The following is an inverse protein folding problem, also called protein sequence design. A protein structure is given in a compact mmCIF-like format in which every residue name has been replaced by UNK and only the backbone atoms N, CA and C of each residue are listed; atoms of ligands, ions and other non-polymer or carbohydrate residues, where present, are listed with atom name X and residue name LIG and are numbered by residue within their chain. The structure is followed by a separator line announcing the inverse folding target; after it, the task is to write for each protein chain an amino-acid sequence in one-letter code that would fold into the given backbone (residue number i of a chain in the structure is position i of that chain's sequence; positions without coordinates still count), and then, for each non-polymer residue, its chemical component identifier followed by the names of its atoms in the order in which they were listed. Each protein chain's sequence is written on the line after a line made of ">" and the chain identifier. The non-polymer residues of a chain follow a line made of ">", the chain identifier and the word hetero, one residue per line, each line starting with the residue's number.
data_IF_687321636194
#
_entry.id   IF_687321636194
#
_cell.length_a   1.000
_cell.length_b   1.000
_cell.length_c   1.000
_cell.angle_alpha   90.00
_cell.angle_beta   90.00
_cell.angle_gamma   90.00
#
_symmetry.space_group_name_H-M   'P 1'
#
loop_
_entity.id
_entity.type
_entity.pdbx_description
1 polymer ?
#
# COMPACT_ATOMS: atom_id res chain seq x y z
N UNK A 1 -16.18 3.57 -31.61
CA UNK A 1 -15.97 5.28 -31.27
C UNK A 1 -15.77 5.72 -29.63
N UNK A 2 -14.33 5.81 -29.56
CA UNK A 2 -13.67 6.29 -28.02
C UNK A 2 -14.23 7.51 -27.76
N UNK A 3 -14.72 7.74 -26.37
CA UNK A 3 -15.11 8.72 -25.24
C UNK A 3 -13.99 9.44 -24.60
N UNK A 4 -13.31 9.87 -24.23
CA UNK A 4 -13.02 10.49 -22.86
C UNK A 4 -14.37 10.80 -22.01
N UNK A 5 -14.61 10.53 -20.99
CA UNK A 5 -15.36 11.28 -19.77
C UNK A 5 -14.11 11.99 -18.95
N UNK A 6 -14.36 13.16 -18.97
CA UNK A 6 -13.49 13.85 -17.81
C UNK A 6 -13.97 14.15 -16.40
N UNK A 7 -13.95 14.24 -15.12
CA UNK A 7 -14.27 13.97 -13.91
C UNK A 7 -13.95 15.49 -13.46
N UNK A 8 -14.27 16.59 -12.66
CA UNK A 8 -13.88 17.65 -11.84
C UNK A 8 -15.10 17.43 -10.52
N UNK A 9 -13.99 17.32 -9.49
CA UNK A 9 -14.48 17.32 -8.49
C UNK A 9 -14.39 18.82 -7.97
N UNK A 10 -15.64 19.47 -7.18
CA UNK A 10 -15.50 20.89 -7.41
C UNK A 10 -16.05 21.27 -5.80
N UNK A 11 -15.91 21.71 -4.85
CA UNK A 11 -16.25 22.13 -3.54
C UNK A 11 -15.39 23.67 -2.82
N UNK A 12 -16.44 24.49 -3.41
CA UNK A 12 -16.77 25.85 -2.69
C UNK A 12 -14.91 26.58 -4.40
N UNK A 13 -14.96 26.18 -5.12
CA UNK A 13 -14.16 26.62 -6.50
C UNK A 13 -14.76 27.59 -7.77
N UNK A 14 -15.59 28.45 -7.11
CA UNK A 14 -16.30 29.38 -7.93
C UNK A 14 -15.09 30.28 -8.62
N UNK A 15 -14.12 30.91 -8.37
CA UNK A 15 -12.87 31.46 -8.75
C UNK A 15 -12.38 30.62 -9.44
N UNK A 16 -12.21 29.51 -9.62
CA UNK A 16 -11.14 28.83 -10.59
C UNK A 16 -12.47 27.65 -11.60
N UNK A 17 -13.77 27.47 -11.23
CA UNK A 17 -14.39 25.92 -12.15
C UNK A 17 -14.77 26.55 -13.65
N UNK A 18 -15.15 27.79 -13.84
CA UNK A 18 -15.37 28.38 -14.92
C UNK A 18 -14.08 28.17 -15.90
N UNK A 19 -12.69 28.70 -15.61
CA UNK A 19 -11.75 28.71 -15.95
C UNK A 19 -11.39 27.20 -16.92
N UNK A 20 -11.26 26.11 -15.79
CA UNK A 20 -11.03 24.80 -15.72
C UNK A 20 -11.92 24.28 -16.94
N UNK A 21 -13.34 24.32 -16.80
CA UNK A 21 -14.02 23.54 -17.29
C UNK A 21 -14.12 24.36 -18.55
N UNK A 22 -13.94 25.61 -19.13
CA UNK A 22 -13.32 25.74 -20.62
C UNK A 22 -12.20 25.60 -20.67
N UNK A 23 -11.27 25.55 -21.04
CA UNK A 23 -10.08 24.83 -21.10
C UNK A 23 -10.19 23.22 -21.43
N UNK A 24 -10.51 22.21 -20.25
CA UNK A 24 -11.10 21.29 -20.76
C UNK A 24 -12.28 20.83 -21.89
N UNK A 25 -13.08 21.86 -22.26
CA UNK A 25 -13.70 21.54 -23.42
C UNK A 25 -13.43 22.08 -24.54
N UNK A 26 -11.77 22.63 -24.32
CA UNK A 26 -11.12 23.59 -25.88
C UNK A 26 -10.40 22.21 -25.94
N UNK A 27 -10.02 20.62 -25.18
CA UNK A 27 -8.80 20.39 -25.71
C UNK A 27 -9.44 18.98 -26.53
N UNK A 28 -11.01 18.93 -26.97
CA UNK A 28 -11.79 18.41 -27.73
C UNK A 28 -11.19 18.20 -28.75
N UNK A 29 -10.86 19.47 -29.63
CA UNK A 29 -10.49 19.64 -31.32
C UNK A 29 -9.28 18.73 -31.50
N UNK A 30 -7.62 18.84 -29.93
CA UNK A 30 -6.94 17.99 -30.07
C UNK A 30 -7.01 16.43 -29.84
N UNK A 31 -8.12 16.04 -28.83
CA UNK A 31 -8.55 14.42 -28.88
C UNK A 31 -8.28 13.75 -29.93
N UNK A 32 -9.00 14.29 -31.00
CA UNK A 32 -9.40 13.57 -32.53
C UNK A 32 -7.63 12.90 -32.59
N UNK A 33 -6.58 14.28 -32.52
CA UNK A 33 -5.42 13.53 -32.88
C UNK A 33 -5.03 12.10 -32.07
N UNK A 34 -5.04 12.05 -31.08
CA UNK A 34 -4.92 10.98 -29.69
C UNK A 34 -5.68 9.58 -30.03
N UNK A 35 -6.60 9.88 -31.03
CA UNK A 35 -7.54 8.47 -31.19
C UNK A 35 -8.77 8.51 -30.17
N UNK A 36 -9.77 9.70 -29.50
CA UNK A 36 -10.52 10.35 -29.10
C UNK A 36 -11.19 10.75 -29.85
N UNK A 37 -12.04 10.19 -30.35
CA UNK A 37 -13.83 11.12 -31.28
C UNK A 37 -14.72 11.77 -30.58
N UNK A 38 -14.48 11.62 -28.78
CA UNK A 38 -15.72 12.24 -28.34
C UNK A 38 -15.31 12.53 -26.77
N UNK A 39 -15.58 13.89 -26.02
CA UNK A 39 -15.34 14.39 -24.63
C UNK A 39 -16.89 14.66 -24.08
N UNK A 40 -16.94 13.79 -23.07
CA UNK A 40 -17.79 14.31 -22.09
C UNK A 40 -17.26 15.12 -20.93
N UNK A 41 -17.70 16.41 -20.55
CA UNK A 41 -17.11 16.72 -19.07
C UNK A 41 -18.38 16.57 -18.43
N UNK A 42 -17.83 16.14 -16.68
CA UNK A 42 -18.84 16.21 -15.68
C UNK A 42 -17.69 16.74 -14.45
N UNK A 43 -18.69 18.08 -13.71
CA UNK A 43 -18.63 18.14 -12.87
C UNK A 43 -19.19 18.37 -11.94
N UNK A 44 -18.87 17.59 -10.72
CA UNK A 44 -19.34 17.51 -9.46
C UNK A 44 -19.40 18.13 -8.56
N UNK A 45 -20.36 18.99 -8.23
CA UNK A 45 -20.01 19.68 -6.85
C UNK A 45 -20.81 18.89 -5.67
N UNK A 46 -19.84 18.36 -4.75
CA UNK A 46 -19.55 18.12 -3.71
C UNK A 46 -20.60 18.72 -2.18
N UNK A 47 -21.81 19.74 -2.74
CA UNK A 47 -22.22 20.60 -1.93
C UNK A 47 -21.62 21.66 -1.52
N UNK A 48 -21.12 22.68 -2.77
CA UNK A 48 -20.61 24.27 -2.60
C UNK A 48 -21.97 24.79 -1.94
N UNK A 49 -20.99 25.86 -1.04
CA UNK A 49 -21.83 27.18 -0.68
C UNK A 49 -21.84 28.44 -1.11
N UNK A 50 -21.29 28.28 -1.67
CA UNK A 50 -21.25 29.05 -3.11
C UNK A 50 -21.35 29.35 -4.60
N UNK A 51 -20.90 30.10 -5.28
CA UNK A 51 -21.66 30.11 -6.87
C UNK A 51 -21.08 29.13 -7.35
N UNK A 52 -20.28 27.89 -6.97
CA UNK A 52 -19.65 26.66 -8.12
C UNK A 52 -20.80 26.10 -8.74
N UNK A 53 -21.71 26.02 -8.63
CA UNK A 53 -22.70 24.90 -8.83
C UNK A 53 -23.64 25.74 -9.66
N UNK A 54 -24.16 27.10 -9.97
CA UNK A 54 -24.56 28.33 -10.65
C UNK A 54 -23.69 27.85 -12.06
N UNK A 55 -22.21 28.72 -11.61
CA UNK A 55 -20.99 28.89 -12.65
C UNK A 55 -21.09 27.48 -13.95
N UNK A 56 -21.27 26.26 -12.91
CA UNK A 56 -20.82 24.97 -13.57
C UNK A 56 -21.95 25.09 -14.38
N UNK A 57 -22.87 24.87 -14.21
CA UNK A 57 -24.13 24.90 -14.80
C UNK A 57 -24.69 25.82 -15.72
N UNK A 58 -24.04 26.84 -15.95
CA UNK A 58 -23.88 27.84 -17.10
C UNK A 58 -23.08 28.02 -18.06
N UNK A 59 -22.30 26.98 -18.07
CA UNK A 59 -21.08 26.27 -18.85
C UNK A 59 -21.95 25.09 -20.27
N UNK A 60 -22.41 25.72 -21.15
CA UNK A 60 -22.46 24.76 -22.45
C UNK A 60 -21.68 23.76 -22.67
N UNK A 61 -22.36 22.42 -22.66
CA UNK A 61 -21.16 21.44 -22.54
C UNK A 61 -20.40 20.51 -21.33
N UNK A 62 -20.98 21.10 -20.55
CA UNK A 62 -21.36 20.26 -18.90
C UNK A 62 -22.17 19.70 -18.28
N UNK A 63 -22.03 18.80 -17.93
CA UNK A 63 -23.18 18.09 -17.19
C UNK A 63 -22.53 18.05 -15.71
N UNK A 64 -23.74 19.07 -14.77
CA UNK A 64 -23.67 19.07 -13.58
C UNK A 64 -24.03 17.72 -12.91
N UNK A 65 -23.51 17.37 -11.70
CA UNK A 65 -24.12 16.59 -10.72
C UNK A 65 -24.00 17.05 -9.67
N UNK A 66 -24.71 17.38 -8.70
CA UNK A 66 -24.55 17.75 -7.15
C UNK A 66 -25.00 17.17 -6.03
N UNK A 67 -23.80 16.75 -5.17
CA UNK A 67 -24.51 16.09 -3.33
C UNK A 67 -25.39 17.17 -2.92
N UNK A 68 -26.12 16.80 -2.06
CA UNK A 68 -26.88 17.58 -1.40
C UNK A 68 -25.75 18.05 -0.32
N UNK A 69 -25.09 17.72 0.34
CA UNK A 69 -24.34 18.01 1.21
C UNK A 69 -22.56 17.36 0.61
N UNK A 70 -21.49 18.36 1.18
CA UNK A 70 -20.25 17.45 1.45
C UNK A 70 -20.22 16.13 1.68
N UNK A 71 -19.61 15.11 0.73
CA UNK A 71 -19.22 13.86 0.96
C UNK A 71 -18.31 13.23 0.68
N UNK A 72 -17.41 14.42 0.34
CA UNK A 72 -15.67 14.31 0.43
C UNK A 72 -15.11 14.43 -1.49
N UNK A 73 -14.00 14.81 -1.13
CA UNK A 73 -13.29 14.90 -3.08
C UNK A 73 -13.07 13.42 -3.77
N UNK A 74 -13.28 12.47 -2.60
CA UNK A 74 -13.33 10.76 -3.36
C UNK A 74 -14.46 10.10 -3.36
N UNK A 75 -15.43 10.93 -2.66
CA UNK A 75 -17.08 10.82 -3.06
C UNK A 75 -17.18 11.42 -4.18
N UNK A 76 -17.13 13.02 -4.41
CA UNK A 76 -17.13 13.27 -5.47
C UNK A 76 -16.45 12.99 -7.09
N UNK A 77 -15.69 12.02 -7.13
CA UNK A 77 -15.01 11.43 -8.46
C UNK A 77 -15.76 10.05 -8.85
N UNK A 78 -16.10 9.29 -7.44
CA UNK A 78 -16.21 8.35 -7.28
C UNK A 78 -17.61 8.13 -8.12
N UNK A 79 -18.45 9.18 -7.87
CA UNK A 79 -20.03 9.70 -8.47
C UNK A 79 -19.44 9.60 -9.91
N UNK A 80 -18.63 10.91 -10.26
CA UNK A 80 -18.36 10.89 -11.66
C UNK A 80 -18.29 9.99 -12.33
N UNK A 81 -17.07 8.89 -11.67
CA UNK A 81 -16.80 7.76 -12.31
C UNK A 81 -17.94 7.19 -12.92
N UNK A 82 -18.91 6.48 -11.89
CA UNK A 82 -19.74 6.01 -11.62
C UNK A 82 -21.21 6.39 -13.19
N UNK A 83 -20.71 7.96 -13.14
CA UNK A 83 -22.04 8.14 -14.33
C UNK A 83 -21.99 8.85 -15.63
N UNK A 84 -19.89 8.44 -15.72
CA UNK A 84 -18.92 8.84 -16.59
C UNK A 84 -19.26 7.45 -18.12
N UNK A 85 -19.82 7.85 -19.11
CA UNK A 85 -20.21 7.19 -20.35
C UNK A 85 -19.23 6.69 -21.29
N UNK A 86 -18.16 7.38 -21.13
CA UNK A 86 -16.46 7.31 -21.89
C UNK A 86 -16.27 5.53 -21.64
N UNK A 87 -15.51 5.59 -22.88
CA UNK A 87 -14.30 3.72 -22.40
C UNK A 87 -12.93 4.21 -21.45
N UNK A 88 -12.63 5.43 -21.51
CA UNK A 88 -11.37 6.14 -20.99
C UNK A 88 -12.69 7.27 -19.66
N UNK A 89 -11.92 7.04 -18.86
CA UNK A 89 -12.23 7.86 -17.58
C UNK A 89 -10.67 9.24 -16.98
N UNK A 90 -10.81 10.14 -17.32
CA UNK A 90 -9.81 11.46 -16.88
C UNK A 90 -10.68 11.96 -15.93
N UNK A 91 -9.86 12.36 -14.87
CA UNK A 91 -9.87 13.75 -13.78
C UNK A 91 -8.67 14.33 -13.68
N UNK A 92 -9.28 15.59 -12.68
CA UNK A 92 -8.36 16.26 -12.64
C UNK A 92 -8.89 17.53 -11.82
N UNK A 93 -8.21 18.28 -10.94
CA UNK A 93 -8.40 19.22 -9.44
C UNK A 93 -9.09 20.80 -10.02
N UNK A 94 -9.90 20.94 -9.72
CA UNK A 94 -10.22 22.32 -9.96
C UNK A 94 -10.02 23.07 -9.90
N UNK A 95 -8.59 23.20 -9.17
CA UNK A 95 -7.88 24.73 -9.15
C UNK A 95 -6.88 25.01 -9.36
N UNK A 96 -7.13 24.76 -11.24
CA UNK A 96 -5.99 24.99 -12.24
C UNK A 96 -4.94 24.96 -12.48
N UNK A 97 -4.48 23.93 -10.73
CA UNK A 97 -2.70 23.55 -11.20
C UNK A 97 -2.21 22.30 -11.86
N UNK A 98 -2.97 21.57 -12.46
CA UNK A 98 -3.11 20.99 -13.44
C UNK A 98 -3.55 21.32 -15.32
N UNK A 99 -2.64 21.27 -16.11
CA UNK A 99 -2.90 21.83 -17.54
C UNK A 99 -3.76 20.34 -18.12
N UNK A 100 -5.21 20.62 -18.42
CA UNK A 100 -6.13 19.74 -19.26
C UNK A 100 -5.26 19.76 -21.04
N UNK A 101 -4.35 20.48 -20.87
CA UNK A 101 -4.55 20.17 -22.72
C UNK A 101 -2.73 18.86 -22.96
N UNK A 102 -2.45 18.51 -21.64
CA UNK A 102 -2.03 17.27 -21.46
C UNK A 102 -2.68 15.88 -21.25
N UNK A 103 -3.92 16.38 -21.49
CA UNK A 103 -5.22 14.95 -22.02
C UNK A 103 -4.88 13.93 -22.64
N UNK A 104 -4.81 14.55 -24.25
CA UNK A 104 -5.02 14.27 -25.22
C UNK A 104 -2.76 13.29 -25.35
N UNK A 105 -2.09 13.74 -24.49
CA UNK A 105 -0.97 12.20 -24.30
C UNK A 105 -1.22 11.09 -23.35
N UNK A 106 -2.26 11.77 -22.53
CA UNK A 106 -2.04 10.46 -21.09
C UNK A 106 -3.23 9.78 -22.51
N UNK A 107 -4.21 10.28 -22.70
CA UNK A 107 -5.06 9.40 -23.70
C UNK A 107 -4.47 8.63 -25.11
N UNK A 108 -3.50 8.73 -25.28
CA UNK A 108 -2.73 8.48 -26.23
C UNK A 108 -1.90 7.11 -25.47
N UNK A 109 -1.11 7.57 -24.47
CA UNK A 109 -0.50 6.44 -23.90
C UNK A 109 -1.42 5.53 -23.25
N UNK A 110 -2.50 5.59 -23.07
CA UNK A 110 -3.68 4.78 -22.14
C UNK A 110 -4.48 3.82 -23.68
N UNK A 111 -4.56 4.24 -24.72
CA UNK A 111 -4.79 3.64 -25.68
C UNK A 111 -3.05 2.68 -26.44
N UNK A 112 -2.29 3.15 -26.10
CA UNK A 112 -1.07 2.54 -26.17
C UNK A 112 -1.34 1.02 -25.22
N UNK A 113 -2.32 0.84 -24.57
CA UNK A 113 -2.01 -0.08 -23.78
C UNK A 113 -1.44 -0.02 -22.41
N UNK A 114 -1.38 1.06 -22.11
CA UNK A 114 -1.76 1.25 -20.15
C UNK A 114 -3.29 1.53 -19.79
N UNK A 115 -3.22 0.26 -18.82
CA UNK A 115 -4.40 0.70 -18.00
C UNK A 115 -4.94 1.84 -17.19
N UNK A 116 -4.40 2.57 -17.07
CA UNK A 116 -3.86 4.01 -15.66
C UNK A 116 -2.94 4.54 -16.49
N UNK A 117 -2.90 5.73 -16.31
CA UNK A 117 -1.73 7.03 -17.26
C UNK A 117 -1.91 7.87 -15.87
N UNK A 118 -0.74 8.27 -15.02
CA UNK A 118 -0.83 9.32 -14.12
C UNK A 118 -0.37 10.59 -14.77
N UNK A 119 -0.45 11.56 -14.70
CA UNK A 119 0.20 12.45 -14.65
C UNK A 119 1.05 13.06 -13.75
N UNK A 120 2.30 12.54 -13.91
CA UNK A 120 3.32 13.14 -12.79
C UNK A 120 4.00 14.47 -12.92
N UNK A 121 3.87 15.20 -11.75
CA UNK A 121 4.12 16.35 -11.08
C UNK A 121 6.05 16.25 -10.69
N UNK A 122 6.49 15.26 -10.47
CA UNK A 122 7.69 14.97 -10.33
C UNK A 122 8.77 15.03 -11.06
N UNK A 123 8.60 15.14 -12.19
CA UNK A 123 9.92 14.68 -13.44
C UNK A 123 9.49 15.26 -14.56
N UNK A 124 10.86 15.51 -15.11
CA UNK A 124 11.30 16.43 -16.88
C UNK A 124 10.29 17.55 -16.88
N UNK A 125 9.49 18.08 -16.19
CA UNK A 125 8.83 19.71 -15.97
C UNK A 125 9.08 20.49 -15.02
N UNK A 126 9.11 21.86 -15.37
CA UNK A 126 8.68 23.26 -14.50
C UNK A 126 7.47 22.54 -13.56
N UNK A 127 8.21 22.83 -11.96
CA UNK A 127 7.13 22.16 -11.36
C UNK A 127 6.74 23.50 -9.98
N UNK A 128 5.54 24.16 -9.73
CA UNK A 128 5.64 25.58 -8.71
C UNK A 128 5.34 24.53 -7.69
N UNK A 129 5.25 23.29 -7.28
CA UNK A 129 5.14 22.32 -6.01
C UNK A 129 5.50 22.89 -4.93
N UNK A 130 4.96 23.11 -3.95
CA UNK A 130 5.76 23.82 -2.24
C UNK A 130 6.27 22.42 -1.88
N UNK A 131 7.75 22.65 -1.43
CA UNK A 131 8.82 21.85 -1.31
C UNK A 131 8.20 20.70 0.27
N UNK A 132 7.65 20.90 0.60
CA UNK A 132 6.86 20.26 1.94
C UNK A 132 6.13 19.09 0.97
N UNK A 133 5.00 19.63 0.32
CA UNK A 133 4.32 18.54 -0.60
C UNK A 133 5.52 18.15 -1.59
N UNK A 134 5.94 17.95 -2.11
CA UNK A 134 7.33 17.35 -2.78
C UNK A 134 7.98 16.38 -1.89
N UNK A 135 8.18 16.44 -0.56
CA UNK A 135 9.19 15.71 0.25
C UNK A 135 8.08 15.03 0.93
N UNK A 136 7.29 15.21 0.92
CA UNK A 136 5.59 14.20 0.75
C UNK A 136 5.32 12.96 0.12
N UNK A 137 5.38 13.74 -1.25
CA UNK A 137 5.26 13.10 -2.70
C UNK A 137 6.18 12.24 -2.44
N UNK A 138 7.50 12.34 -2.75
CA UNK A 138 8.66 11.56 -2.67
C UNK A 138 8.58 10.44 -1.71
N UNK A 139 8.00 10.34 -0.33
CA UNK A 139 7.90 10.01 0.63
C UNK A 139 7.16 8.47 0.50
N UNK A 140 6.16 9.12 0.06
CA UNK A 140 4.60 7.50 -0.57
C UNK A 140 5.26 7.42 -1.66
N UNK A 141 5.68 7.83 -2.60
CA UNK A 141 5.96 7.21 -3.77
C UNK A 141 6.87 6.31 -3.92
N UNK A 142 8.48 6.78 -3.26
CA UNK A 142 8.76 5.63 -2.50
C UNK A 142 8.33 4.43 -1.69
N UNK A 143 7.68 4.36 -0.76
CA UNK A 143 6.93 3.53 0.50
C UNK A 143 5.98 2.66 -0.65
N UNK A 144 5.61 3.25 -1.19
CA UNK A 144 4.41 2.37 -2.43
C UNK A 144 5.39 1.72 -3.65
N UNK A 145 6.75 2.50 -4.09
CA UNK A 145 7.35 1.47 -4.69
C UNK A 145 8.21 0.45 -4.11
N UNK A 146 8.59 0.58 -2.52
CA UNK A 146 8.97 -0.31 -1.86
C UNK A 146 7.91 -1.78 -1.68
N UNK A 147 6.80 -1.33 -1.42
CA UNK A 147 5.45 -2.19 -1.27
C UNK A 147 4.72 -3.00 -2.00
N UNK A 148 5.00 -2.16 -2.92
CA UNK A 148 4.30 -2.54 -4.48
C UNK A 148 5.44 -3.42 -5.18
N UNK A 149 4.60 -3.61 -7.02
CA UNK A 149 5.32 -3.98 -7.86
C UNK A 149 6.07 -3.62 -8.73
N UNK A 150 5.92 -2.06 -9.00
CA UNK A 150 6.22 -1.09 -9.88
C UNK A 150 7.01 -0.07 -9.13
N UNK A 151 7.36 0.61 -10.02
CA UNK A 151 8.02 2.06 -9.64
C UNK A 151 6.96 2.70 -9.68
N UNK A 152 6.57 4.28 -8.79
CA UNK A 152 5.91 5.29 -9.09
C UNK A 152 6.20 6.51 -8.39
N UNK A 153 6.49 7.81 -8.99
CA UNK A 153 7.17 8.82 -8.92
C UNK A 153 5.76 9.67 -7.97
N UNK A 154 4.86 10.06 -8.53
CA UNK A 154 3.79 10.77 -7.94
C UNK A 154 2.81 9.59 -7.31
N UNK A 155 2.39 9.23 -5.97
CA UNK A 155 1.31 8.66 -5.38
C UNK A 155 -0.03 9.67 -5.81
N UNK A 156 0.76 10.71 -5.54
CA UNK A 156 -0.71 11.89 -5.31
C UNK A 156 -0.91 12.30 -6.11
N UNK A 157 -1.01 12.46 -7.64
CA UNK A 157 -1.32 13.24 -8.62
C UNK A 157 -2.84 13.01 -8.87
N UNK A 158 -3.44 14.63 -8.76
CA UNK A 158 -4.99 14.40 -9.62
C UNK A 158 -5.41 14.68 -10.27
N UNK A 159 -4.66 14.19 -11.63
CA UNK A 159 -4.92 14.50 -13.11
C UNK A 159 -4.37 12.78 -13.28
N UNK A 160 -5.05 12.28 -13.85
CA UNK A 160 -5.03 11.01 -14.47
C UNK A 160 -6.24 10.56 -15.48
N UNK A 161 -5.84 9.53 -16.21
CA UNK A 161 -6.79 8.97 -17.37
C UNK A 161 -6.24 7.37 -17.05
N UNK A 162 -7.75 6.44 -17.17
CA UNK A 162 -7.71 5.13 -17.11
C UNK A 162 -9.01 4.62 -18.36
N UNK A 163 -8.58 3.28 -18.33
CA UNK A 163 -10.13 2.53 -18.92
C UNK A 163 -11.00 2.56 -17.99
N UNK A 164 -12.12 2.98 -18.25
CA UNK A 164 -13.57 2.31 -17.60
C UNK A 164 -13.27 0.90 -16.94
N UNK A 165 -13.26 -0.21 -17.84
CA UNK A 165 -13.22 -1.25 -17.49
C UNK A 165 -12.22 -1.77 -16.17
N UNK A 166 -11.58 -1.38 -15.67
CA UNK A 166 -10.09 -1.56 -14.67
C UNK A 166 -11.23 -0.84 -12.97
N UNK A 167 -12.19 0.11 -13.50
CA UNK A 167 -12.73 0.95 -12.10
C UNK A 167 -13.50 -0.16 -11.63
N UNK A 168 -14.17 -1.56 -11.54
CA UNK A 168 -14.36 -2.35 -10.88
C UNK A 168 -13.59 -3.29 -9.71
N UNK A 169 -12.13 -2.86 -9.93
CA UNK A 169 -10.52 -3.84 -9.51
C UNK A 169 -10.23 -3.06 -8.44
N UNK A 170 -10.43 -1.21 -8.98
CA UNK A 170 -9.73 -0.77 -7.85
C UNK A 170 -11.12 -0.15 -6.96
N UNK A 171 -12.52 -0.58 -6.86
CA UNK A 171 -13.72 -0.58 -5.56
C UNK A 171 -12.95 -1.32 -4.41
N UNK A 172 -13.58 -0.68 -3.48
CA UNK A 172 -14.28 0.48 -2.88
C UNK A 172 -13.24 1.25 -2.65
N UNK A 173 -12.76 2.37 -3.37
CA UNK A 173 -12.16 3.52 -2.76
C UNK A 173 -12.67 4.32 -1.64
N UNK A 174 -11.84 4.95 -0.80
CA UNK A 174 -11.94 6.03 0.05
C UNK A 174 -13.00 7.35 -0.54
N UNK A 175 -13.43 7.86 0.38
CA UNK A 175 -14.50 9.25 0.26
C UNK A 175 -13.47 10.38 0.04
N UNK A 176 -12.20 10.71 1.00
CA UNK A 176 -11.68 11.46 1.08
C UNK A 176 -10.44 11.98 0.41
N UNK A 177 -9.36 12.77 0.64
CA UNK A 177 -8.40 13.29 -0.24
C UNK A 177 -7.23 11.76 -0.51
N UNK A 178 -7.49 10.93 0.12
CA UNK A 178 -6.97 9.53 0.31
C UNK A 178 -7.00 8.70 -0.54
N UNK A 179 -8.00 9.05 -1.65
CA UNK A 179 -8.23 8.05 -2.85
C UNK A 179 -7.37 8.26 -4.04
N UNK A 180 -6.47 8.96 -4.26
CA UNK A 180 -5.61 9.00 -5.08
C UNK A 180 -4.30 8.00 -4.59
N UNK A 181 -4.05 8.28 -3.39
CA UNK A 181 -2.78 7.04 -2.75
C UNK A 181 -3.50 5.74 -2.55
N UNK A 182 -4.62 5.33 -2.49
CA UNK A 182 -5.52 4.44 -2.55
C UNK A 182 -5.64 3.61 -4.03
N UNK A 183 -5.78 4.22 -4.97
CA UNK A 183 -5.89 4.20 -6.30
C UNK A 183 -4.44 3.40 -6.66
N UNK A 184 -3.70 4.29 -6.39
CA UNK A 184 -2.25 3.94 -6.76
C UNK A 184 -1.98 2.64 -6.08
N UNK A 185 -1.83 2.50 -5.36
CA UNK A 185 -1.62 1.18 -4.30
C UNK A 185 -2.21 0.11 -4.45
N UNK A 186 -3.57 0.28 -4.94
CA UNK A 186 -4.51 -1.43 -5.67
C UNK A 186 -4.11 -1.48 -7.32
N UNK A 187 -3.77 -0.40 -7.87
CA UNK A 187 -3.19 -0.53 -9.30
C UNK A 187 -1.78 -1.30 -9.06
N UNK A 188 -1.01 -1.01 -8.13
CA UNK A 188 0.23 -2.32 -8.48
C UNK A 188 0.07 -3.30 -7.85
N UNK A 189 -1.15 -3.64 -7.05
CA UNK A 189 -1.06 -4.89 -6.31
C UNK A 189 -2.04 -5.69 -7.15
N UNK A 190 -2.93 -5.42 -8.50
CA UNK A 190 -4.04 -5.54 -9.38
C UNK A 190 -3.62 -6.16 -9.93
N UNK A 191 -2.36 -5.41 -10.40
CA UNK A 191 -1.26 -6.00 -11.91
C UNK A 191 -1.97 -5.20 -12.71
N UNK A 192 -2.05 -4.10 -12.48
CA UNK A 192 -3.14 -2.68 -13.53
C UNK A 192 -1.81 -2.25 -14.12
N UNK A 193 -1.42 -2.33 -15.20
CA UNK A 193 -0.29 -1.64 -15.65
C UNK A 193 -0.50 -0.27 -15.88
N UNK A 194 0.24 0.51 -15.23
CA UNK A 194 0.36 2.15 -14.98
C UNK A 194 1.79 2.45 -15.39
N UNK A 195 1.52 4.03 -16.54
CA UNK A 195 2.70 4.33 -16.91
C UNK A 195 2.52 5.88 -16.23
N UNK A 196 3.61 6.87 -15.80
CA UNK A 196 3.71 8.13 -15.90
C UNK A 196 3.59 9.01 -16.84
N UNK A 197 2.91 9.88 -16.97
CA UNK A 197 3.75 10.60 -18.19
C UNK A 197 3.83 12.35 -17.76
N UNK A 198 5.09 12.95 -17.79
CA UNK A 198 5.67 14.33 -17.24
C UNK A 198 4.82 15.27 -17.46
N UNK A 199 4.24 16.16 -16.41
CA UNK A 199 3.11 17.18 -16.62
C UNK A 199 3.92 18.40 -15.83
N UNK A 200 3.43 19.69 -16.56
CA UNK A 200 4.02 20.61 -15.32
C UNK A 200 2.49 20.56 -13.93
N UNK A 201 2.92 21.50 -13.22
CA UNK A 201 2.11 22.03 -11.78
C UNK A 201 2.42 23.36 -11.83
N UNK A 202 1.06 24.10 -12.21
CA UNK A 202 1.10 25.12 -12.10
C UNK A 202 0.34 26.08 -10.75
N UNK A 203 0.62 27.23 -10.21
CA UNK A 203 0.31 27.79 -8.85
C UNK A 203 -0.62 27.26 -8.90
N UNK A 204 -1.84 27.29 -7.70
CA UNK A 204 -3.15 27.20 -7.82
C UNK A 204 -3.84 28.54 -7.52
N UNK A 205 -5.06 28.67 -8.09
CA UNK A 205 -5.73 29.54 -7.89
C UNK A 205 -6.56 29.12 -6.17
N UNK A 206 -6.73 30.10 -5.44
CA UNK A 206 -7.66 29.88 -4.03
C UNK A 206 -6.32 29.30 -3.15
N UNK A 207 -7.34 29.38 -2.17
CA UNK A 207 -6.07 28.32 -0.98
C UNK A 207 -6.41 27.43 -0.73
N UNK A 208 -5.09 26.28 -0.22
CA UNK A 208 -5.13 25.13 -0.14
C UNK A 208 -5.69 24.34 1.04
N UNK A 209 -6.86 23.73 0.86
CA UNK A 209 -7.64 22.86 1.78
C UNK A 209 -6.60 21.84 2.56
N UNK A 210 -6.00 21.50 1.62
CA UNK A 210 -4.77 20.26 2.72
C UNK A 210 -3.90 20.94 3.81
N UNK A 211 -4.13 19.96 4.62
CA UNK A 211 -3.33 19.90 6.17
C UNK A 211 -2.22 18.58 6.11
N UNK A 212 -1.17 19.22 6.06
CA UNK A 212 0.90 18.59 5.37
C UNK A 212 0.58 17.13 6.44
N UNK A 213 0.06 17.07 8.08
CA UNK A 213 0.43 16.86 8.64
C UNK A 213 -0.79 15.91 8.66
N UNK A 214 -2.15 16.10 9.09
CA UNK A 214 -3.30 15.43 9.43
C UNK A 214 -3.55 14.39 7.71
N UNK A 215 -3.28 15.49 6.70
CA UNK A 215 -3.65 14.36 5.44
C UNK A 215 -2.48 13.86 4.85
N UNK A 216 -0.93 14.30 5.42
CA UNK A 216 -0.26 12.74 5.41
C UNK A 216 0.13 11.64 6.28
N UNK A 217 -0.63 11.70 7.55
CA UNK A 217 -1.23 10.79 8.21
C UNK A 217 -1.99 9.84 7.46
N UNK A 218 -3.30 10.54 7.08
CA UNK A 218 -4.00 10.25 6.35
C UNK A 218 -3.70 9.25 5.05
N UNK A 219 -2.96 9.36 4.17
CA UNK A 219 -2.14 8.78 3.40
C UNK A 219 -1.35 7.60 3.94
N UNK A 220 -0.93 7.84 4.58
CA UNK A 220 0.06 6.71 5.54
C UNK A 220 -0.35 5.63 5.67
N UNK A 221 -1.19 5.76 6.54
CA UNK A 221 -2.80 5.08 7.15
C UNK A 221 -3.12 3.99 5.88
N UNK A 222 -3.56 5.00 5.07
CA UNK A 222 -4.47 4.24 3.58
C UNK A 222 -3.81 3.41 2.92
N UNK A 223 -2.59 3.61 3.06
CA UNK A 223 -1.64 2.91 1.91
C UNK A 223 -1.19 2.00 2.37
N UNK A 224 -0.63 1.89 4.15
CA UNK A 224 -0.29 0.82 4.70
C UNK A 224 -1.20 -0.07 4.66
N UNK A 225 -2.64 -0.07 5.31
CA UNK A 225 -4.26 -0.74 5.39
C UNK A 225 -4.46 -1.06 3.80
N UNK A 226 -4.35 -0.77 3.05
CA UNK A 226 -4.66 -1.27 2.09
C UNK A 226 -3.16 -2.01 0.99
N UNK A 227 -2.28 -1.99 1.21
CA UNK A 227 -1.37 -2.94 0.97
C UNK A 227 -1.13 -4.20 1.97
N UNK A 228 -1.48 -3.94 3.42
CA UNK A 228 -1.86 -5.27 4.11
C UNK A 228 -3.18 -5.88 3.97
N UNK A 229 -4.42 -5.22 3.12
CA UNK A 229 -5.08 -6.27 2.37
C UNK A 229 -5.29 -7.27 1.41
N UNK A 230 -3.59 -6.81 0.35
CA UNK A 230 -3.65 -7.39 -0.30
C UNK A 230 -2.20 -8.41 -0.37
N UNK A 231 -0.81 -8.09 0.61
CA UNK A 231 0.39 -8.51 0.82
C UNK A 231 0.77 -8.40 1.69
N UNK A 232 -0.08 -9.12 3.18
CA UNK A 232 0.49 -8.38 4.47
C UNK A 232 1.95 -9.30 4.70
N UNK A 233 2.26 -10.13 4.29
CA UNK A 233 3.92 -10.84 4.23
C UNK A 233 4.72 -9.95 4.02
N UNK A 234 4.33 -8.81 2.79
CA UNK A 234 5.70 -7.95 2.81
C UNK A 234 6.19 -6.97 3.62
N UNK A 235 4.77 -6.44 4.25
CA UNK A 235 4.89 -5.39 5.22
C UNK A 235 5.88 -5.92 6.81
N UNK A 236 4.26 -6.96 6.71
CA UNK A 236 5.26 -7.47 8.14
C UNK A 236 6.06 -8.27 8.51
N UNK A 237 6.51 -9.07 7.20
CA UNK A 237 7.38 -9.90 6.82
C UNK A 237 8.73 -9.51 7.15
N UNK A 238 9.04 -8.16 6.20
CA UNK A 238 9.92 -7.01 6.24
C UNK A 238 10.15 -6.89 7.60
N UNK A 239 9.01 -6.09 8.44
CA UNK A 239 9.73 -5.56 9.99
C UNK A 239 9.66 -6.88 10.66
N UNK A 240 9.34 -7.81 10.76
CA UNK A 240 9.58 -9.19 11.49
C UNK A 240 11.27 -9.46 11.02
N UNK A 241 11.89 -9.73 10.18
CA UNK A 241 13.00 -9.81 9.49
C UNK A 241 14.11 -8.83 10.18
N UNK A 242 13.59 -7.26 9.96
CA UNK A 242 14.64 -6.83 10.64
C UNK A 242 14.16 -6.80 12.14
N UNK A 243 13.09 -7.15 12.71
CA UNK A 243 13.58 -7.54 14.65
C UNK A 243 14.49 -9.22 14.70
N UNK A 244 14.36 -10.22 13.97
CA UNK A 244 15.42 -11.26 13.87
C UNK A 244 16.60 -10.42 13.76
N UNK A 245 16.64 -9.77 12.54
CA UNK A 245 18.33 -9.30 12.17
C UNK A 245 18.77 -8.88 13.32
N UNK A 246 18.12 -7.41 14.15
CA UNK A 246 18.51 -6.88 15.32
C UNK A 246 18.71 -8.13 16.34
N UNK A 247 18.03 -8.90 16.63
CA UNK A 247 18.24 -10.25 17.49
C UNK A 247 19.46 -10.97 17.61
N UNK A 248 19.97 -11.15 15.92
CA UNK A 248 21.20 -11.85 15.16
C UNK A 248 22.31 -11.17 16.03
N UNK A 249 22.03 -9.70 15.41
CA UNK A 249 23.52 -8.94 14.89
C UNK A 249 23.65 -8.97 16.86
N UNK A 250 23.16 -8.57 17.60
CA UNK A 250 22.95 -8.68 19.13
C UNK A 250 23.50 -9.87 19.91
N UNK A 251 22.76 -10.90 19.65
CA UNK A 251 23.10 -12.16 19.96
C UNK A 251 25.01 -12.44 19.41
N UNK A 252 24.88 -11.89 18.57
CA UNK A 252 26.41 -12.53 17.57
C UNK A 252 27.64 -11.35 18.77
N UNK A 253 27.19 -10.19 19.21
CA UNK A 253 27.99 -9.50 20.05
C UNK A 253 27.87 -9.71 21.75
N UNK A 254 26.98 -10.54 22.41
CA UNK A 254 27.01 -10.94 23.43
C UNK A 254 27.44 -12.53 22.96
N UNK A 255 27.53 -13.23 22.36
CA UNK A 255 28.31 -14.50 22.09
C UNK A 255 30.03 -14.33 22.27
N UNK A 256 30.00 -13.55 21.23
CA UNK A 256 31.56 -12.94 20.79
C UNK A 256 32.09 -11.93 22.43
N UNK A 257 31.33 -11.54 22.84
CA UNK A 257 32.16 -10.97 24.05
C UNK A 257 32.27 -12.14 25.39
N UNK A 258 30.73 -13.09 25.50
CA UNK A 258 31.43 -14.55 26.38
C UNK A 258 32.41 -15.15 25.66
N UNK A 259 33.02 -14.88 24.38
CA UNK A 259 34.33 -16.16 23.82
C UNK A 259 35.09 -15.01 24.28
N UNK A 260 35.30 -13.79 24.48
CA UNK A 260 36.36 -12.88 24.89
C UNK A 260 36.64 -13.07 26.92
N UNK A 261 35.88 -13.95 27.17
CA UNK A 261 35.81 -13.71 28.57
C UNK A 261 35.02 -13.16 29.56
N UNK A 262 33.97 -12.24 29.13
CA UNK A 262 33.06 -11.59 29.72
C UNK A 262 31.87 -12.17 30.15
N UNK A 263 31.95 -12.83 31.61
CA UNK A 263 31.08 -13.55 32.09
C UNK A 263 30.26 -13.13 33.13
N UNK A 264 29.97 -11.62 32.69
CA UNK A 264 29.10 -10.66 33.89
C UNK A 264 28.82 -9.76 33.29
N UNK A 265 27.24 -9.25 33.24
CA UNK A 265 27.11 -8.43 31.99
C UNK A 265 26.91 -6.85 32.97
N UNK A 266 27.52 -5.91 32.26
CA UNK A 266 27.21 -4.45 32.85
C UNK A 266 25.54 -3.92 32.74
N UNK A 267 25.40 -2.91 32.78
CA UNK A 267 23.92 -2.52 32.70
C UNK A 267 23.58 -2.46 30.82
N UNK A 268 24.37 -1.52 29.96
CA UNK A 268 24.23 -2.39 28.68
C UNK A 268 24.09 -3.49 28.09
N UNK A 269 25.18 -4.35 28.78
CA UNK A 269 24.96 -5.53 28.13
C UNK A 269 23.24 -6.19 28.38
N UNK A 270 22.80 -6.36 29.94
CA UNK A 270 21.53 -6.72 30.20
C UNK A 270 20.46 -5.60 29.05
N UNK A 271 21.17 -4.84 29.03
CA UNK A 271 20.15 -3.98 27.68
C UNK A 271 19.68 -4.75 26.64
N UNK A 272 20.96 -5.32 26.30
CA UNK A 272 21.37 -5.65 24.76
C UNK A 272 20.46 -7.06 25.16
N UNK A 273 20.15 -8.02 26.06
CA UNK A 273 19.92 -8.65 26.00
C UNK A 273 18.42 -8.82 25.64
N UNK A 274 18.14 -8.01 26.62
CA UNK A 274 16.24 -7.77 26.59
C UNK A 274 16.07 -7.10 25.30
N UNK A 275 16.64 -5.96 24.79
CA UNK A 275 16.26 -5.78 23.14
C UNK A 275 16.56 -6.96 22.14
N UNK A 276 17.62 -7.94 22.32
CA UNK A 276 17.55 -9.05 21.74
C UNK A 276 16.35 -10.60 21.72
N UNK A 277 15.94 -10.18 22.95
CA UNK A 277 15.00 -11.22 23.23
C UNK A 277 13.31 -10.46 22.67
N UNK A 278 13.08 -9.57 23.04
CA UNK A 278 11.76 -8.72 22.41
C UNK A 278 12.31 -8.32 20.75
N UNK A 279 12.58 -8.51 20.40
CA UNK A 279 13.00 -7.91 18.66
C UNK A 279 12.91 -9.17 18.42
N UNK A 280 13.66 -10.33 18.55
CA UNK A 280 13.23 -11.95 18.05
C UNK A 280 11.87 -12.30 18.17
N UNK A 281 11.23 -12.22 19.35
CA UNK A 281 9.82 -12.99 19.99
C UNK A 281 8.86 -11.96 18.66
N UNK A 282 9.08 -10.46 19.15
CA UNK A 282 8.09 -9.79 17.69
C UNK A 282 8.49 -9.84 16.37
N UNK A 283 9.77 -9.79 16.06
CA UNK A 283 9.92 -10.20 14.87
C UNK A 283 9.55 -11.42 14.25
N UNK A 284 9.88 -12.71 14.52
CA UNK A 284 9.29 -13.73 14.17
C UNK A 284 7.94 -13.69 14.19
N UNK A 285 7.06 -13.68 15.07
CA UNK A 285 5.98 -12.91 15.33
C UNK A 285 5.38 -12.28 14.37
N UNK A 286 5.70 -11.57 13.72
CA UNK A 286 5.39 -10.46 12.56
C UNK A 286 5.72 -11.36 11.40
N UNK A 287 6.63 -12.03 10.91
CA UNK A 287 6.66 -13.03 9.85
C UNK A 287 5.68 -13.60 9.84
N UNK A 288 5.62 -14.36 10.85
CA UNK A 288 4.46 -15.65 11.01
C UNK A 288 3.33 -15.08 11.10
N UNK A 289 2.79 -14.25 11.32
CA UNK A 289 1.99 -13.21 11.31
C UNK A 289 1.56 -12.86 9.74
N UNK A 290 2.34 -12.33 9.31
CA UNK A 290 2.42 -11.41 7.47
C UNK A 290 1.82 -13.31 6.74
N UNK A 291 2.46 -14.40 7.33
CA UNK A 291 2.45 -15.11 6.21
C UNK A 291 1.17 -15.85 6.80
N UNK A 292 0.43 -15.67 7.75
CA UNK A 292 -1.05 -16.28 7.78
C UNK A 292 -1.62 -15.85 7.59
N UNK A 293 -1.84 -14.34 7.63
CA UNK A 293 -2.78 -12.98 6.77
C UNK A 293 -2.61 -13.53 5.36
N UNK A 294 -1.45 -14.03 4.70
CA UNK A 294 -1.60 -14.02 3.43
C UNK A 294 -2.48 -15.43 2.69
N UNK A 295 -2.86 -16.11 3.29
CA UNK A 295 -3.30 -17.33 3.40
C UNK A 295 -5.18 -16.75 3.71
N UNK A 296 -4.87 -16.43 4.44
CA UNK A 296 -6.25 -15.57 4.79
C UNK A 296 -6.57 -14.40 3.75
N UNK A 297 -5.96 -13.51 3.28
CA UNK A 297 -6.10 -12.79 1.53
C UNK A 297 -6.61 -13.63 0.47
N UNK A 298 -6.36 -14.85 0.73
CA UNK A 298 -5.96 -15.91 -0.59
C UNK A 298 -7.54 -16.24 -0.53
N UNK A 299 -7.68 -16.42 0.32
CA UNK A 299 -9.44 -17.13 0.76
C UNK A 299 -10.66 -16.20 0.45
N UNK A 300 -9.95 -15.10 0.92
CA UNK A 300 -10.88 -14.08 0.58
C UNK A 300 -11.47 -13.09 -0.87
N UNK A 301 -10.04 -12.98 -1.50
CA UNK A 301 -9.89 -12.90 -2.81
C UNK A 301 -10.10 -13.76 -3.73
N UNK A 302 -10.01 -15.28 -2.94
CA UNK A 302 -10.43 -16.15 -4.08
C UNK A 302 -9.28 -16.56 -5.25
N UNK A 303 -7.96 -15.97 -4.87
CA UNK A 303 -6.56 -15.95 -5.81
C UNK A 303 -5.79 -16.65 -5.10
N UNK A 304 -4.90 -17.59 -5.95
CA UNK A 304 -3.51 -17.98 -5.70
C UNK A 304 -2.52 -17.17 -4.63
N UNK A 305 -2.34 -18.31 -3.47
CA UNK A 305 -1.47 -17.54 -2.38
C UNK A 305 -0.51 -16.90 -2.80
N UNK A 306 -0.22 -15.50 -2.96
CA UNK A 306 1.22 -14.81 -3.06
C UNK A 306 2.12 -15.79 -1.90
N UNK A 307 2.97 -17.17 -2.27
CA UNK A 307 4.34 -17.05 -1.66
C UNK A 307 5.37 -16.07 -1.50
N UNK A 308 5.72 -16.03 0.04
CA UNK A 308 6.94 -15.09 -0.18
C UNK A 308 6.38 -13.19 -0.19
N UNK A 309 7.80 -13.21 0.44
CA UNK A 309 7.75 -11.24 0.75
C UNK A 309 7.94 -11.04 -0.67
N UNK A 310 8.04 -11.04 -2.01
CA UNK A 310 8.27 -10.89 -3.56
C UNK A 310 7.04 -11.02 -4.08
N UNK A 311 5.94 -11.87 -3.52
CA UNK A 311 4.86 -12.80 -3.94
C UNK A 311 5.53 -14.13 -5.10
N UNK A 312 6.62 -14.47 -4.70
CA UNK A 312 7.54 -16.23 -5.21
C UNK A 312 8.06 -16.18 -4.28
N UNK A 313 8.12 -17.53 -3.75
CA UNK A 313 8.87 -18.60 -2.91
C UNK A 313 10.31 -17.94 -3.10
N UNK A 314 11.35 -18.24 -2.28
CA UNK A 314 12.47 -18.36 -2.51
C UNK A 314 13.05 -19.90 -2.22
N UNK A 315 11.91 -20.61 -1.64
CA UNK A 315 12.76 -21.82 -0.96
C UNK A 315 11.14 -22.71 -1.98
N UNK A 316 11.57 -24.16 -2.32
CA UNK A 316 10.36 -24.87 -2.35
C UNK A 316 10.60 -26.69 -1.67
N UNK A 317 10.05 -26.81 -1.18
CA UNK A 317 8.89 -25.89 -0.42
C UNK A 317 8.85 -24.83 -0.18
N UNK A 318 7.16 -23.56 0.32
CA UNK A 318 8.01 -22.82 0.76
C UNK A 318 8.50 -22.50 2.14
N UNK A 319 9.02 -21.59 2.95
CA UNK A 319 9.35 -21.69 4.18
C UNK A 319 8.65 -22.05 5.22
N UNK A 320 7.47 -21.87 5.70
CA UNK A 320 6.28 -22.02 5.84
C UNK A 320 5.85 -23.59 6.33
N UNK A 321 6.37 -24.45 5.49
CA UNK A 321 6.56 -25.52 5.41
C UNK A 321 7.20 -26.43 6.89
N UNK A 322 8.33 -25.56 6.72
CA UNK A 322 9.09 -25.86 7.36
C UNK A 322 9.50 -25.16 8.98
N UNK A 323 8.26 -24.42 9.13
CA UNK A 323 8.25 -23.83 10.77
C UNK A 323 8.01 -24.87 11.67
N UNK A 324 7.26 -25.97 11.54
CA UNK A 324 6.74 -27.44 12.17
C UNK A 324 8.06 -27.69 12.68
N UNK A 325 9.19 -28.20 11.69
CA UNK A 325 10.11 -28.93 12.12
C UNK A 325 10.67 -28.06 13.07
N UNK A 326 11.58 -26.41 12.51
CA UNK A 326 12.06 -25.64 12.91
C UNK A 326 11.69 -25.18 14.15
N UNK A 327 10.22 -25.09 14.83
CA UNK A 327 9.60 -25.01 16.06
C UNK A 327 9.85 -26.21 17.15
N UNK A 328 10.35 -27.36 16.35
CA UNK A 328 10.44 -28.69 17.24
C UNK A 328 11.54 -28.74 17.65
N UNK A 329 12.84 -28.64 17.05
CA UNK A 329 14.25 -28.16 17.29
C UNK A 329 14.45 -27.08 18.05
N UNK A 330 14.07 -26.04 17.85
CA UNK A 330 14.11 -25.02 18.82
C UNK A 330 13.87 -25.07 19.97
N UNK A 331 13.14 -25.89 19.98
CA UNK A 331 12.20 -26.41 21.54
C UNK A 331 12.83 -27.59 22.08
N UNK A 332 13.10 -28.32 21.79
CA UNK A 332 14.28 -29.37 22.04
C UNK A 332 15.39 -28.72 22.45
N UNK A 333 16.32 -27.83 21.89
CA UNK A 333 17.42 -26.94 22.44
C UNK A 333 17.52 -26.06 23.19
N UNK A 334 15.97 -25.58 23.52
CA UNK A 334 15.46 -24.83 24.96
C UNK A 334 15.74 -25.52 25.51
N UNK A 335 14.61 -26.67 25.86
CA UNK A 335 14.76 -27.73 27.02
C UNK A 335 15.95 -27.98 27.55
N UNK A 336 16.80 -28.49 26.48
CA UNK A 336 18.04 -28.59 26.60
C UNK A 336 19.18 -27.84 27.32
N UNK A 337 19.11 -26.85 27.11
CA UNK A 337 19.91 -25.55 27.27
C UNK A 337 19.18 -25.53 28.52
N UNK A 338 18.31 -25.24 28.92
CA UNK A 338 17.66 -24.85 30.32
C UNK A 338 17.58 -26.24 31.63
N UNK A 339 17.98 -27.38 31.06
CA UNK A 339 18.18 -28.69 31.52
C UNK A 339 19.77 -28.82 31.68
N UNK A 340 20.54 -27.78 31.16
CA UNK A 340 22.01 -27.97 31.55
C UNK A 340 22.31 -26.82 32.53
N UNK A 341 21.53 -25.64 32.65
CA UNK A 341 22.09 -24.52 32.93
C UNK A 341 20.98 -24.81 34.69
N UNK A 342 20.07 -25.52 34.37
CA UNK A 342 19.68 -26.17 36.00
C UNK A 342 20.70 -27.16 36.59
N UNK A 343 21.25 -27.56 35.89
CA UNK A 343 22.53 -28.91 36.46
C UNK A 343 23.75 -27.93 36.81
N UNK A 344 24.10 -27.04 35.93
CA UNK A 344 25.26 -26.36 36.29
C UNK A 344 25.01 -25.43 37.93
N UNK A 345 23.30 -24.90 37.62
CA UNK A 345 22.78 -24.05 39.01
C UNK A 345 23.55 -24.83 40.31
N UNK A 346 22.69 -26.13 39.86
CA UNK A 346 22.34 -27.32 41.32
C UNK A 346 23.78 -27.50 41.52
N UNK A 347 24.89 -27.43 41.25
CA UNK A 347 26.24 -28.10 40.88
C UNK A 347 26.92 -26.47 41.56
N UNK A 348 26.58 -25.54 42.05
CA UNK A 348 27.04 -24.32 42.82
C UNK A 348 27.73 -23.05 41.48
N UNK A 349 27.23 -23.21 40.36
CA UNK A 349 27.35 -22.21 39.54
C UNK A 349 26.63 -20.85 39.85
N UNK A 350 27.00 -19.51 39.96
CA UNK A 350 26.59 -18.37 40.44
C UNK A 350 25.66 -18.16 39.20
N UNK A 351 24.30 -17.61 39.57
CA UNK A 351 23.51 -16.85 38.43
C UNK A 351 23.66 -15.90 37.24
N UNK A 352 24.48 -15.30 37.69
CA UNK A 352 25.36 -14.65 37.15
C UNK A 352 26.49 -14.84 35.61
N UNK A 353 26.39 -15.99 36.42
CA UNK A 353 27.38 -16.74 34.76
C UNK A 353 26.34 -17.76 34.09
N UNK A 354 24.96 -18.02 34.72
CA UNK A 354 24.12 -18.99 33.91
C UNK A 354 23.74 -17.92 32.70
N UNK A 355 23.48 -16.26 33.00
CA UNK A 355 22.50 -15.77 31.90
C UNK A 355 21.72 -16.13 30.94
N UNK A 356 23.14 -16.19 29.84
CA UNK A 356 23.38 -16.81 28.62
C UNK A 356 22.76 -17.90 28.14
N UNK A 357 22.61 -18.97 29.14
CA UNK A 357 22.31 -20.50 29.09
C UNK A 357 20.33 -20.56 29.05
N UNK A 358 20.12 -19.42 30.47
CA UNK A 358 18.68 -19.27 30.72
C UNK A 358 18.29 -18.55 29.88
N UNK A 359 18.44 -17.32 29.23
CA UNK A 359 18.18 -16.48 28.28
C UNK A 359 18.51 -17.29 27.16
N UNK A 360 18.83 -18.04 26.53
CA UNK A 360 18.85 -18.88 25.42
C UNK A 360 18.12 -19.87 25.50
N UNK A 361 17.72 -20.91 26.28
CA UNK A 361 16.82 -21.34 26.36
C UNK A 361 15.23 -21.28 26.54
N UNK A 362 15.10 -19.60 27.05
CA UNK A 362 13.75 -18.93 27.22
C UNK A 362 13.48 -18.89 25.42
N UNK A 363 14.09 -17.81 25.24
CA UNK A 363 14.28 -17.69 23.74
C UNK A 363 14.00 -18.60 22.79
N UNK A 364 14.88 -20.24 22.61
CA UNK A 364 14.03 -20.58 21.94
C UNK A 364 13.58 -21.64 22.38
N UNK A 365 12.40 -21.93 23.50
CA UNK A 365 11.64 -22.18 23.56
C UNK A 365 10.45 -21.25 23.36
N UNK A 366 10.69 -19.95 23.62
CA UNK A 366 9.38 -19.22 23.27
C UNK A 366 9.59 -19.43 21.83
N UNK A 367 10.42 -18.97 20.56
CA UNK A 367 10.85 -19.16 18.98
C UNK A 367 10.27 -20.63 18.73
N UNK A 368 10.00 -21.42 19.75
CA UNK A 368 9.73 -22.68 19.35
C UNK A 368 8.61 -22.85 19.49
N UNK A 369 8.22 -22.90 20.36
CA UNK A 369 6.04 -22.73 20.69
C UNK A 369 5.78 -21.85 19.88
N UNK A 370 6.12 -20.50 19.40
CA UNK A 370 5.42 -19.90 18.11
C UNK A 370 5.78 -20.01 17.04
N UNK A 371 6.60 -20.79 16.59
CA UNK A 371 6.88 -21.63 15.14
C UNK A 371 5.44 -22.91 14.88
N UNK A 372 5.50 -23.63 15.73
CA UNK A 372 4.95 -24.59 15.92
C UNK A 372 3.38 -24.48 16.11
N UNK A 373 2.84 -23.13 16.84
CA UNK A 373 1.45 -22.39 16.71
C UNK A 373 1.74 -22.12 15.87
N UNK A 374 2.17 -21.10 14.74
CA UNK A 374 2.15 -20.62 13.21
C UNK A 374 1.85 -21.82 12.21
N UNK A 375 2.58 -22.60 12.31
CA UNK A 375 2.46 -23.87 11.60
C UNK A 375 1.08 -25.05 11.43
N UNK A 376 0.79 -25.11 12.78
CA UNK A 376 -0.49 -25.81 13.18
C UNK A 376 -1.87 -24.92 12.05
N UNK A 377 -1.48 -23.08 12.34
CA UNK A 377 -2.65 -22.24 12.02
C UNK A 377 -2.58 -22.65 10.57
N UNK A 378 -1.64 -22.26 9.68
CA UNK A 378 -1.28 -22.60 8.18
C UNK A 378 -1.53 -23.32 7.82
N UNK A 379 -0.88 -24.65 8.30
CA UNK A 379 -1.85 -25.82 7.36
C UNK A 379 -3.28 -26.18 7.57
N UNK A 380 -4.10 -25.30 8.53
CA UNK A 380 -5.57 -25.59 8.74
C UNK A 380 -6.08 -24.72 7.92
N UNK A 381 -5.64 -23.41 7.42
CA UNK A 381 -5.60 -22.03 6.75
C UNK A 381 -5.63 -22.96 5.52
N UNK A 382 -4.55 -23.42 4.63
CA UNK A 382 -4.07 -24.14 3.51
C UNK A 382 -4.92 -25.27 3.41
N UNK A 383 -5.84 -26.08 4.16
CA UNK A 383 -6.30 -26.71 4.42
C UNK A 383 -8.07 -26.46 3.73
N UNK A 384 -8.44 -25.29 4.60
CA UNK A 384 -9.52 -24.85 4.60
C UNK A 384 -9.56 -24.33 2.82
N UNK A 385 -8.64 -23.64 2.65
CA UNK A 385 -8.49 -22.93 1.67
C UNK A 385 -8.24 -24.21 0.21
N UNK A 386 -7.76 -24.97 0.22
CA UNK A 386 -8.16 -26.05 -0.67
C UNK A 386 -9.07 -26.72 -1.17
N UNK A 387 -9.69 -26.97 -0.25
CA UNK A 387 -11.54 -27.00 0.17
C UNK A 387 -12.19 -26.34 -0.70
N UNK A 388 -12.68 -25.25 -0.39
CA UNK A 388 -13.18 -24.10 -0.90
C UNK A 388 -12.71 -23.91 -2.72
N UNK A 389 -11.51 -24.13 -2.87
CA UNK A 389 -10.73 -24.06 -4.65
C UNK A 389 -11.77 -25.41 -5.30
N UNK A 390 -11.77 -26.62 -4.54
CA UNK A 390 -12.07 -27.69 -5.32
C UNK A 390 -13.19 -27.67 -5.34
N UNK A 391 -14.61 -27.25 -4.09
CA UNK A 391 -15.57 -27.54 -4.45
C UNK A 391 -16.30 -26.81 -5.23
N UNK A 392 -15.56 -25.78 -5.77
CA UNK A 392 -16.27 -25.31 -7.16
C UNK A 392 -15.69 -25.34 -8.60
N UNK A 393 -14.38 -26.17 -8.82
CA UNK A 393 -14.65 -27.04 -10.09
C UNK A 393 -15.27 -28.15 -10.16
N UNK A 394 -15.94 -28.80 -9.35
CA UNK A 394 -17.29 -29.30 -9.10
C UNK A 394 -18.65 -28.75 -9.50
N UNK A 395 -19.08 -27.21 -9.19
CA UNK A 395 -20.03 -26.73 -9.56
C UNK A 395 -19.97 -26.03 -10.40
N UNK A 396 -18.70 -25.92 -11.17
CA UNK A 396 -18.96 -24.96 -12.53
C UNK A 396 -18.67 -26.55 -13.77
N UNK A 397 -18.56 -27.83 -13.67
CA UNK A 397 -18.70 -28.63 -14.70
C UNK A 397 -20.33 -29.71 -13.94
N UNK A 398 -21.40 -29.35 -13.67
CA UNK A 398 -22.93 -28.80 -14.10
C UNK A 398 -23.26 -27.96 -13.83
#
# INVERSE_FOLDING_TARGET
>A
MTTLSVVIPALNEEDGIEEISRRVLSVNDILNNSGVEDLELLVVDDGSTDRTAEIAKSIDGVRLIQHPKNRGYGAALQTGFSEAKGELIGFLDADGTYPPEYFPQLCEVALGGAELVVGTRMTGTKSDMPLTRRIGNFFFANLLSLIGSQKISDSASGMRVFKKEILQRLLPLPNGLNLTPVMSTRVMFEGIKMVEVPIPYDERLGRSKLSVVHDGSLFLRSIIWTALSYNPVRILGLLGLGGVGITALVGLGLLIARLRGITTLDPLGVTAVFIALVSGVIGLSLFALGSTFNYLVSLFYRRPIQQGLFGKPIFTPSLDHHFGWFGLVSLALGLILGGVSLGLGLNGWEIARLWLYLLGSAMFVLLGAQLVIYWVLMRVLEELSSREVSGREDESIE
#
